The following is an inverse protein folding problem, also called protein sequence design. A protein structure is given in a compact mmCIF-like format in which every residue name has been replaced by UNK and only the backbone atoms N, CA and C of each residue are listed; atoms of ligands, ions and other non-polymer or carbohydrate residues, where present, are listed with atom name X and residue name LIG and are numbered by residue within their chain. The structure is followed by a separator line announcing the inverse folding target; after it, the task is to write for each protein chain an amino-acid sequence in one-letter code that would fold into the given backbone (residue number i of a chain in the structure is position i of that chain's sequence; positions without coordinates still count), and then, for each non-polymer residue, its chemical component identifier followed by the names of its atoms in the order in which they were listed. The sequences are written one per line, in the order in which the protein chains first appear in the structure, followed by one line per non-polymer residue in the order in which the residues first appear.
data_IF_734348407173
#
_entry.id   IF_734348407173
#
_cell.length_a   1.000
_cell.length_b   1.000
_cell.length_c   1.000
_cell.angle_alpha   90.00
_cell.angle_beta   90.00
_cell.angle_gamma   90.00
#
_symmetry.space_group_name_H-M   'P 1'
#
loop_
_entity.id
_entity.type
_entity.pdbx_description
1 polymer ?
#
# COMPACT_ATOMS: atom_id res chain seq x y z
N UNK A 1 -32.70 31.67 -41.68
CA UNK A 1 -33.90 30.86 -42.79
C UNK A 1 -34.34 29.68 -41.44
N UNK A 2 -35.19 29.64 -40.98
CA UNK A 2 -36.60 28.57 -40.32
C UNK A 2 -35.47 28.00 -39.32
N UNK A 3 -35.73 28.82 -38.08
CA UNK A 3 -37.37 28.66 -36.83
C UNK A 3 -38.36 27.29 -36.85
N UNK A 4 -38.84 27.34 -35.45
CA UNK A 4 -39.54 26.23 -35.19
C UNK A 4 -39.51 24.83 -34.52
N UNK A 5 -39.55 24.39 -33.61
CA UNK A 5 -40.57 25.00 -32.49
C UNK A 5 -40.80 23.88 -31.14
N UNK A 6 -41.03 24.36 -30.26
CA UNK A 6 -41.40 23.82 -28.70
C UNK A 6 -42.50 22.61 -28.95
N UNK A 7 -42.37 21.87 -27.68
CA UNK A 7 -43.49 21.57 -26.94
C UNK A 7 -43.12 20.99 -25.27
N UNK A 8 -43.92 21.62 -24.33
CA UNK A 8 -43.76 21.84 -23.18
C UNK A 8 -45.52 20.92 -22.82
N UNK A 9 -45.60 20.00 -22.15
CA UNK A 9 -46.28 19.20 -21.42
C UNK A 9 -45.85 19.18 -19.83
N UNK A 10 -46.94 20.04 -19.20
CA UNK A 10 -47.27 19.83 -17.68
C UNK A 10 -48.31 19.00 -17.19
N UNK A 11 -48.58 18.00 -16.74
CA UNK A 11 -49.96 18.16 -15.97
C UNK A 11 -49.64 17.55 -14.56
N UNK A 12 -50.42 18.59 -13.53
CA UNK A 12 -50.31 18.17 -12.09
C UNK A 12 -52.00 18.25 -12.00
N UNK A 13 -52.47 17.34 -11.18
CA UNK A 13 -53.03 16.71 -10.36
C UNK A 13 -53.29 16.32 -9.16
N UNK A 14 -53.35 17.19 -8.16
CA UNK A 14 -54.63 17.01 -6.89
C UNK A 14 -54.99 15.90 -5.98
N UNK A 15 -54.54 15.99 -4.83
CA UNK A 15 -55.34 15.04 -3.75
C UNK A 15 -56.92 15.62 -3.63
N UNK A 16 -57.31 14.67 -2.58
CA UNK A 16 -58.56 15.33 -1.68
C UNK A 16 -58.60 14.43 -0.14
N UNK A 17 -58.72 15.90 0.89
CA UNK A 17 -58.78 15.27 1.84
C UNK A 17 -60.15 14.87 2.18
N UNK A 18 -60.28 14.31 3.75
CA UNK A 18 -61.52 14.65 4.30
C UNK A 18 -62.02 12.92 4.74
N UNK A 19 -62.55 12.68 5.89
CA UNK A 19 -63.08 12.99 6.85
C UNK A 19 -62.65 11.81 8.56
N UNK A 20 -63.12 12.53 9.53
CA UNK A 20 -62.98 11.71 10.48
C UNK A 20 -64.30 10.91 11.26
N UNK A 21 -64.14 10.22 12.35
CA UNK A 21 -64.90 10.74 13.59
C UNK A 21 -64.20 9.67 15.14
N UNK A 22 -64.25 10.36 15.96
CA UNK A 22 -64.26 9.60 16.96
C UNK A 22 -65.28 8.64 17.58
N UNK A 23 -65.02 7.29 18.42
CA UNK A 23 -65.31 7.64 19.56
C UNK A 23 -65.18 5.75 20.25
N UNK A 24 -64.78 5.67 21.74
CA UNK A 24 -64.90 4.14 22.32
C UNK A 24 -63.92 4.35 23.64
N UNK A 25 -63.85 4.81 24.61
CA UNK A 25 -63.32 4.35 25.75
C UNK A 25 -63.73 2.45 26.09
N UNK A 26 -62.41 2.22 26.35
CA UNK A 26 -62.50 0.85 27.34
C UNK A 26 -61.42 0.94 27.96
N UNK A 27 -61.22 1.15 29.60
CA UNK A 27 -60.17 0.64 30.03
C UNK A 27 -60.47 -0.98 30.16
N UNK A 28 -58.79 -1.28 30.29
CA UNK A 28 -58.45 -2.70 30.78
C UNK A 28 -56.91 -2.25 31.19
N UNK A 29 -57.07 -2.33 32.67
CA UNK A 29 -55.33 -2.58 33.17
C UNK A 29 -55.25 -3.98 33.20
N UNK A 30 -53.76 -4.28 32.51
CA UNK A 30 -53.12 -5.38 32.79
C UNK A 30 -52.02 -5.17 33.01
N UNK A 31 -51.34 -5.66 34.35
CA UNK A 31 -50.24 -5.14 34.51
C UNK A 31 -49.08 -6.47 34.08
N UNK A 32 -48.31 -5.65 33.41
CA UNK A 32 -47.26 -7.11 32.19
C UNK A 32 -46.13 -6.50 32.67
N UNK A 33 -45.03 -6.74 33.57
CA UNK A 33 -43.51 -6.39 33.62
C UNK A 33 -43.02 -6.73 32.13
N UNK A 34 -43.01 -5.72 31.59
CA UNK A 34 -42.11 -5.76 30.08
C UNK A 34 -40.63 -4.89 30.37
N UNK A 35 -39.74 -5.86 30.71
CA UNK A 35 -38.53 -5.69 31.16
C UNK A 35 -38.07 -5.15 29.41
N UNK A 36 -37.59 -4.02 29.07
CA UNK A 36 -37.56 -3.49 28.34
C UNK A 36 -35.60 -4.41 28.02
N UNK A 37 -35.23 -5.07 27.29
CA UNK A 37 -34.00 -5.32 27.47
C UNK A 37 -33.75 -4.36 25.63
N UNK A 38 -32.95 -3.33 26.06
CA UNK A 38 -32.75 -2.30 25.73
C UNK A 38 -30.96 -3.00 24.85
N UNK A 39 -31.33 -3.85 23.98
CA UNK A 39 -29.96 -4.56 22.95
C UNK A 39 -28.86 -2.72 23.43
N UNK A 40 -28.11 -3.19 23.91
CA UNK A 40 -26.91 -2.14 23.56
C UNK A 40 -25.74 -2.34 22.74
N UNK A 41 -26.76 -1.83 21.51
CA UNK A 41 -25.82 -1.65 20.39
C UNK A 41 -24.37 -1.01 20.91
N UNK A 42 -23.28 -1.57 20.92
CA UNK A 42 -22.09 -1.10 20.92
C UNK A 42 -21.89 -0.53 20.14
N UNK A 43 -21.55 0.58 20.34
CA UNK A 43 -21.61 1.88 19.20
C UNK A 43 -19.39 1.52 18.11
N UNK A 44 -19.74 0.55 17.66
CA UNK A 44 -18.34 -0.04 17.24
C UNK A 44 -17.76 1.19 16.29
N UNK A 45 -16.60 1.95 17.24
CA UNK A 45 -15.98 3.07 17.48
C UNK A 45 -15.09 3.13 15.75
N UNK A 46 -15.77 3.63 15.19
CA UNK A 46 -15.26 3.99 13.64
C UNK A 46 -13.86 4.90 13.85
N UNK A 47 -12.80 4.09 13.48
CA UNK A 47 -11.48 4.81 13.44
C UNK A 47 -11.55 5.54 11.90
N UNK A 48 -10.54 6.66 12.04
CA UNK A 48 -10.41 7.46 11.06
C UNK A 48 -9.45 7.16 10.04
N UNK A 49 -8.97 5.72 10.48
CA UNK A 49 -7.90 5.27 9.73
C UNK A 49 -8.05 3.99 9.66
N UNK A 50 -7.43 3.11 8.60
CA UNK A 50 -7.40 1.25 8.27
C UNK A 50 -5.60 0.91 8.55
N UNK A 51 -6.11 -0.04 9.36
CA UNK A 51 -5.05 -0.93 8.69
C UNK A 51 -4.69 -1.74 7.69
N UNK A 52 -3.44 -1.01 6.95
CA UNK A 52 -3.41 -1.54 5.59
C UNK A 52 -3.28 -3.00 5.32
N UNK A 53 -2.64 -3.64 6.47
CA UNK A 53 -1.87 -4.51 6.17
C UNK A 53 -1.36 -5.40 7.68
N UNK A 54 -1.78 -6.49 7.85
CA UNK A 54 -1.49 -7.21 8.83
C UNK A 54 -0.28 -8.52 8.32
N UNK A 55 0.91 -8.15 8.70
CA UNK A 55 1.77 -9.25 7.54
C UNK A 55 2.68 -10.11 8.51
N UNK A 56 2.31 -11.80 8.39
CA UNK A 56 3.13 -12.38 9.05
C UNK A 56 4.49 -12.99 8.45
N UNK A 57 5.21 -12.82 9.10
CA UNK A 57 6.76 -13.49 8.66
C UNK A 57 7.05 -14.62 9.66
N UNK A 58 7.20 -15.55 8.02
CA UNK A 58 7.52 -16.89 8.38
C UNK A 58 8.72 -17.54 7.40
N UNK A 59 9.54 -18.84 7.88
CA UNK A 59 10.31 -19.03 7.05
C UNK A 59 10.16 -20.98 6.36
N UNK A 60 9.95 -20.59 5.02
CA UNK A 60 9.53 -22.17 4.74
C UNK A 60 10.93 -23.11 4.41
N UNK A 61 10.64 -24.01 5.11
CA UNK A 61 11.83 -25.17 4.69
C UNK A 61 11.87 -25.35 3.07
N UNK A 62 10.76 -25.49 2.71
CA UNK A 62 11.21 -25.63 0.75
C UNK A 62 9.89 -24.75 0.06
N UNK A 63 9.96 -24.55 -1.47
CA UNK A 63 9.09 -24.24 -2.25
C UNK A 63 7.63 -24.73 -2.36
N UNK A 64 7.81 -26.26 -1.23
CA UNK A 64 6.57 -27.06 -1.22
C UNK A 64 5.80 -27.75 0.10
N UNK A 65 6.20 -26.09 0.83
CA UNK A 65 6.34 -26.08 2.15
C UNK A 65 4.89 -25.51 2.63
N UNK A 66 3.89 -26.58 1.98
CA UNK A 66 1.97 -25.38 2.15
C UNK A 66 1.96 -25.27 3.64
N UNK A 67 2.34 -26.56 4.45
CA UNK A 67 2.19 -26.90 5.59
C UNK A 67 2.09 -25.53 6.69
N UNK A 68 3.47 -24.73 6.38
CA UNK A 68 3.85 -23.49 7.30
C UNK A 68 2.98 -22.00 6.28
N UNK A 69 2.62 -22.36 5.09
CA UNK A 69 2.01 -21.41 4.59
C UNK A 69 0.32 -21.23 5.00
N UNK A 70 -0.29 -22.62 5.42
CA UNK A 70 -1.27 -22.51 6.07
C UNK A 70 -1.46 -22.18 7.32
N UNK A 71 -0.29 -22.74 8.33
CA UNK A 71 -0.45 -22.21 9.41
C UNK A 71 -0.47 -20.26 9.56
N UNK A 72 0.13 -20.12 8.38
CA UNK A 72 0.35 -18.38 8.32
C UNK A 72 -0.92 -17.82 7.88
N UNK A 73 -2.13 -18.28 7.20
CA UNK A 73 -3.06 -17.98 7.05
C UNK A 73 -3.92 -18.18 8.05
N UNK A 74 -4.10 -19.53 8.65
CA UNK A 74 -4.67 -19.13 9.65
C UNK A 74 -4.58 -18.17 11.13
N UNK A 75 -3.18 -18.04 11.53
CA UNK A 75 -2.76 -16.78 12.04
C UNK A 75 -3.35 -15.70 11.75
N UNK A 76 -3.18 -15.15 10.17
CA UNK A 76 -3.67 -13.66 10.05
C UNK A 76 -5.51 -13.99 10.10
N UNK A 77 -6.00 -14.91 9.69
CA UNK A 77 -7.54 -14.53 10.12
C UNK A 77 -8.45 -14.63 11.50
N UNK A 78 -7.28 -15.36 12.62
CA UNK A 78 -7.38 -15.15 14.07
C UNK A 78 -6.81 -13.29 14.32
N UNK A 79 -5.67 -12.48 13.38
CA UNK A 79 -5.44 -11.71 13.85
C UNK A 79 -6.42 -10.20 13.62
N UNK A 80 -6.52 -10.78 12.23
CA UNK A 80 -7.77 -9.68 11.28
C UNK A 80 -8.95 -10.00 12.11
N UNK A 81 -9.59 -11.08 12.59
CA UNK A 81 -10.86 -10.73 13.50
C UNK A 81 -10.42 -9.95 14.90
N UNK A 82 -9.33 -10.55 15.45
CA UNK A 82 -9.16 -9.50 16.90
C UNK A 82 -8.58 -8.20 16.48
N UNK A 83 -8.48 -7.46 15.61
CA UNK A 83 -8.40 -5.77 15.40
C UNK A 83 -9.91 -5.95 14.62
N UNK A 84 -10.53 -6.16 14.20
CA UNK A 84 -11.70 -6.38 13.37
C UNK A 84 -12.96 -5.82 15.18
N UNK A 85 -12.86 -6.78 15.59
CA UNK A 85 -13.74 -7.08 17.19
C UNK A 85 -13.42 -5.66 17.89
N UNK A 86 -12.20 -5.06 17.47
CA UNK A 86 -12.29 -3.36 18.08
C UNK A 86 -12.17 -2.52 17.45
N UNK A 87 -12.76 -2.65 16.15
CA UNK A 87 -13.13 -1.91 15.33
C UNK A 87 -12.47 -1.44 14.20
N UNK A 88 -11.36 -1.71 13.96
CA UNK A 88 -10.55 -1.21 12.86
C UNK A 88 -11.05 -2.12 11.53
N UNK A 89 -10.84 -1.73 10.73
CA UNK A 89 -10.35 -1.98 9.63
C UNK A 89 -9.45 -2.73 8.77
N UNK A 90 -9.62 -3.79 8.09
CA UNK A 90 -8.21 -4.85 7.84
C UNK A 90 -8.49 -4.63 6.82
N UNK A 91 -7.70 -3.76 5.96
CA UNK A 91 -7.69 -4.18 4.43
C UNK A 91 -7.21 -5.46 3.79
N UNK A 92 -5.96 -5.58 4.16
CA UNK A 92 -5.09 -6.74 3.63
C UNK A 92 -4.19 -7.97 4.92
N UNK A 93 -4.31 -8.75 4.56
CA UNK A 93 -3.20 -9.77 5.18
C UNK A 93 -2.43 -10.30 4.39
N UNK A 94 -1.39 -10.77 5.06
CA UNK A 94 0.15 -10.91 4.18
C UNK A 94 0.56 -12.05 4.72
N UNK A 95 1.82 -12.58 3.91
CA UNK A 95 2.47 -13.68 4.43
C UNK A 95 4.13 -13.16 3.62
N UNK A 96 5.08 -12.77 4.12
CA UNK A 96 6.50 -12.53 4.20
C UNK A 96 7.43 -13.74 4.18
N UNK A 97 8.08 -14.10 3.52
CA UNK A 97 8.82 -15.84 3.63
C UNK A 97 10.62 -14.80 3.45
N UNK A 98 11.29 -15.53 3.84
CA UNK A 98 12.89 -15.36 3.54
C UNK A 98 13.04 -15.20 2.61
N UNK A 99 14.44 -14.58 1.35
CA UNK A 99 14.56 -14.89 0.66
C UNK A 99 14.59 -15.92 -0.35
N UNK A 100 13.76 -15.86 -1.63
CA UNK A 100 13.74 -17.69 -2.49
C UNK A 100 14.84 -18.28 -2.40
N UNK A 101 16.01 -17.83 -2.69
CA UNK A 101 17.08 -18.60 -2.51
C UNK A 101 17.32 -19.50 -1.29
N UNK A 102 17.00 -18.84 -0.52
CA UNK A 102 17.14 -20.07 0.78
C UNK A 102 16.61 -21.26 1.24
N UNK A 103 15.32 -21.31 0.06
CA UNK A 103 14.82 -22.42 0.34
C UNK A 103 13.98 -23.35 -1.03
N UNK A 104 15.10 -22.42 -1.83
CA UNK A 104 14.57 -23.76 -3.36
C UNK A 104 15.26 -25.22 -3.05
N UNK A 105 16.11 -25.38 -2.26
CA UNK A 105 16.71 -26.64 -1.93
C UNK A 105 17.20 -27.04 -3.34
N UNK A 106 18.10 -26.61 -4.06
CA UNK A 106 18.44 -27.41 -4.95
C UNK A 106 18.03 -27.36 -6.55
N UNK A 107 16.47 -26.75 -6.28
CA UNK A 107 15.85 -26.45 -7.05
C UNK A 107 16.44 -25.56 -8.10
N UNK A 108 16.05 -25.10 -9.27
CA UNK A 108 15.94 -23.79 -9.88
C UNK A 108 14.46 -23.35 -10.15
N UNK A 109 14.70 -22.21 -10.40
CA UNK A 109 13.58 -20.83 -10.22
C UNK A 109 12.41 -21.31 -10.99
N UNK A 110 12.46 -22.04 -12.07
CA UNK A 110 11.69 -22.21 -13.24
C UNK A 110 11.43 -23.83 -12.59
N UNK A 111 12.10 -25.07 -11.84
CA UNK A 111 11.18 -26.17 -11.23
C UNK A 111 10.26 -25.41 -9.92
N UNK A 112 10.70 -24.50 -9.18
CA UNK A 112 9.75 -24.03 -8.62
C UNK A 112 8.31 -23.60 -8.66
N UNK A 113 8.18 -22.92 -10.11
CA UNK A 113 7.21 -22.26 -10.28
C UNK A 113 5.76 -23.37 -10.17
N UNK A 114 6.13 -24.29 -10.36
CA UNK A 114 4.87 -25.66 -10.11
C UNK A 114 4.76 -25.46 -8.84
N UNK A 115 5.51 -25.35 -7.63
CA UNK A 115 4.91 -25.28 -6.39
C UNK A 115 4.45 -24.23 -5.77
N UNK A 116 5.04 -23.15 -6.41
CA UNK A 116 4.66 -21.45 -6.19
C UNK A 116 3.39 -21.19 -6.65
N UNK A 117 2.75 -22.24 -7.90
CA UNK A 117 1.31 -22.48 -8.27
C UNK A 117 0.48 -22.89 -7.05
N UNK A 118 1.07 -23.95 -6.45
CA UNK A 118 0.26 -24.49 -5.94
C UNK A 118 -0.12 -23.43 -4.45
N UNK A 119 1.29 -22.77 -4.01
CA UNK A 119 0.59 -22.01 -2.74
C UNK A 119 -0.03 -21.03 -3.07
N UNK A 120 0.30 -20.07 -4.30
CA UNK A 120 -0.94 -19.45 -4.66
C UNK A 120 -2.14 -19.67 -4.83
N UNK A 121 -2.60 -20.83 -5.07
CA UNK A 121 -3.94 -21.38 -5.26
C UNK A 121 -4.56 -21.51 -3.47
N UNK A 122 -3.49 -21.91 -2.32
CA UNK A 122 -3.61 -21.74 -1.65
C UNK A 122 -4.10 -20.39 -0.63
N UNK A 123 -3.19 -19.27 -0.95
CA UNK A 123 -3.03 -17.83 -0.78
C UNK A 123 -4.64 -17.71 -1.53
N UNK A 124 -5.53 -17.68 -2.92
CA UNK A 124 -6.46 -17.19 -3.14
C UNK A 124 -7.45 -17.88 -2.44
N UNK A 125 -7.76 -19.16 -2.02
CA UNK A 125 -9.07 -19.83 -0.93
C UNK A 125 -8.63 -18.73 0.55
N UNK A 126 -7.67 -18.57 1.21
CA UNK A 126 -7.42 -17.25 1.89
C UNK A 126 -7.50 -16.39 1.97
N UNK A 127 -7.79 -15.44 1.07
CA UNK A 127 -8.29 -14.29 0.39
C UNK A 127 -6.37 -13.46 1.44
N UNK A 128 -5.28 -14.05 0.88
CA UNK A 128 -4.10 -13.75 1.26
C UNK A 128 -2.84 -13.36 0.13
N UNK A 129 -2.19 -12.49 0.70
CA UNK A 129 -1.23 -12.43 -0.32
C UNK A 129 0.23 -12.69 -0.14
N UNK A 130 1.30 -13.25 -0.92
CA UNK A 130 2.54 -13.36 -0.40
C UNK A 130 3.60 -12.59 -1.10
N UNK A 131 4.53 -12.54 -0.20
CA UNK A 131 6.38 -11.73 -0.77
C UNK A 131 6.61 -13.09 -0.49
N UNK A 132 8.17 -13.74 -1.05
CA UNK A 132 8.73 -14.83 -1.68
C UNK A 132 10.00 -13.91 -1.08
N UNK A 133 10.19 -13.05 -1.02
CA UNK A 133 10.92 -11.82 -0.69
C UNK A 133 11.87 -11.76 -1.66
N UNK A 134 13.57 -11.10 -1.67
CA UNK A 134 14.28 -10.91 -2.62
C UNK A 134 14.73 -12.17 -3.36
N UNK A 135 14.61 -12.11 -4.86
CA UNK A 135 15.21 -13.04 -5.72
C UNK A 135 16.06 -13.03 -6.03
N UNK A 136 16.92 -12.21 -5.87
CA UNK A 136 18.58 -11.57 -6.22
C UNK A 136 19.05 -10.74 -5.34
N UNK A 137 20.10 -11.75 -4.13
CA UNK A 137 20.05 -10.35 -2.79
C UNK A 137 21.88 -9.97 -2.89
N UNK A 138 22.57 -10.14 -4.23
CA UNK A 138 23.76 -9.60 -4.43
C UNK A 138 23.79 -8.93 -5.89
N UNK A 139 25.46 -8.12 -6.02
CA UNK A 139 25.56 -7.87 -7.58
C UNK A 139 25.66 -9.08 -8.25
N UNK A 140 24.26 -9.10 -9.45
CA UNK A 140 24.66 -9.95 -10.28
C UNK A 140 23.81 -10.07 -11.66
N UNK A 141 24.50 -10.01 -12.50
CA UNK A 141 23.69 -9.87 -13.79
C UNK A 141 22.92 -11.59 -14.00
N UNK A 142 21.39 -11.55 -14.31
CA UNK A 142 20.79 -13.00 -14.24
C UNK A 142 20.22 -12.99 -15.44
N UNK A 143 20.28 -13.62 -16.51
CA UNK A 143 19.86 -13.47 -17.91
C UNK A 143 18.67 -14.58 -17.97
N UNK A 144 18.21 -14.85 -17.45
CA UNK A 144 16.83 -15.97 -16.88
C UNK A 144 15.98 -14.80 -16.58
N UNK A 145 16.12 -14.29 -15.53
CA UNK A 145 15.59 -13.27 -14.56
C UNK A 145 14.20 -12.68 -15.30
N UNK A 146 14.37 -12.48 -16.01
CA UNK A 146 13.42 -11.11 -16.78
C UNK A 146 12.30 -12.10 -17.42
N UNK A 147 12.75 -13.63 -18.01
CA UNK A 147 11.58 -14.49 -18.58
C UNK A 147 10.65 -15.06 -17.43
N UNK A 148 11.43 -15.34 -16.40
CA UNK A 148 11.09 -16.44 -15.18
C UNK A 148 10.19 -15.24 -14.51
N UNK A 149 10.78 -14.21 -14.13
CA UNK A 149 9.54 -12.64 -13.33
C UNK A 149 8.13 -12.56 -14.29
N UNK A 150 8.20 -12.41 -15.70
CA UNK A 150 7.13 -12.43 -16.54
C UNK A 150 6.51 -13.65 -16.39
N UNK A 151 7.41 -14.91 -16.37
CA UNK A 151 6.16 -16.41 -15.91
C UNK A 151 5.38 -16.31 -14.63
N UNK A 152 6.08 -15.85 -13.36
CA UNK A 152 5.52 -16.23 -12.73
C UNK A 152 4.19 -15.03 -12.42
N UNK A 153 4.69 -14.13 -12.77
CA UNK A 153 3.36 -12.81 -12.66
C UNK A 153 2.12 -13.39 -13.81
N UNK A 154 2.67 -13.89 -15.07
CA UNK A 154 1.70 -15.02 -15.72
C UNK A 154 0.60 -15.64 -14.96
N UNK A 155 1.26 -16.39 -14.41
CA UNK A 155 0.55 -17.49 -13.74
C UNK A 155 0.42 -17.77 -12.51
N UNK A 156 0.62 -16.50 -11.49
CA UNK A 156 0.03 -16.22 -9.92
C UNK A 156 -0.65 -15.29 -10.04
N UNK A 157 -1.43 -14.70 -8.82
CA UNK A 157 -2.33 -13.91 -8.85
C UNK A 157 -1.78 -13.08 -6.91
N UNK A 158 -1.47 -13.76 -6.38
CA UNK A 158 -1.43 -13.16 -5.41
C UNK A 158 0.52 -13.38 -4.27
N UNK A 159 1.57 -13.37 -5.76
CA UNK A 159 2.88 -14.15 -5.24
C UNK A 159 3.13 -12.18 -5.82
N UNK A 160 4.06 -11.87 -4.66
CA UNK A 160 5.08 -10.84 -4.91
C UNK A 160 6.08 -10.95 -4.47
N UNK A 161 7.64 -10.35 -5.48
CA UNK A 161 8.85 -10.35 -5.14
C UNK A 161 9.67 -9.17 -4.85
N UNK A 162 10.57 -9.28 -5.13
CA UNK A 162 11.82 -7.95 -5.17
C UNK A 162 13.35 -8.70 -5.58
N UNK A 163 13.82 -7.69 -5.77
CA UNK A 163 15.81 -7.84 -6.16
C UNK A 163 16.56 -7.03 -4.91
N UNK A 164 17.69 -7.21 -4.91
CA UNK A 164 18.19 -6.11 -3.69
C UNK A 164 18.83 -5.34 -4.49
N UNK A 165 19.17 -3.95 -5.04
CA UNK A 165 19.66 -3.23 -5.87
C UNK A 165 20.89 -2.07 -5.14
N UNK A 166 20.65 -2.37 -3.20
CA UNK A 166 21.86 -2.00 -2.70
C UNK A 166 21.74 -2.59 -1.75
N UNK A 167 22.98 -2.58 -0.68
CA UNK A 167 23.65 -2.99 0.22
C UNK A 167 24.21 -2.60 1.35
N UNK A 168 24.76 -2.57 2.58
CA UNK A 168 26.30 -2.25 2.88
C UNK A 168 27.46 -2.53 2.21
N UNK A 169 26.97 -2.95 0.82
CA UNK A 169 28.30 -3.11 -0.02
C UNK A 169 28.58 -1.90 -1.20
N UNK A 170 26.87 -0.98 -1.31
CA UNK A 170 27.05 -0.44 -1.72
C UNK A 170 25.90 -0.73 -3.19
N UNK A 171 25.80 0.23 -4.06
CA UNK A 171 25.05 0.24 -5.26
C UNK A 171 25.12 -1.71 -6.48
N UNK A 172 24.17 -1.81 -6.18
CA UNK A 172 24.48 -3.34 -7.13
C UNK A 172 24.16 -3.35 -8.60
N UNK A 173 24.91 -2.31 -9.75
CA UNK A 173 24.40 -2.27 -10.80
C UNK A 173 24.22 -3.33 -11.70
N UNK A 174 24.56 -4.08 -11.68
CA UNK A 174 23.92 -5.28 -12.34
C UNK A 174 23.09 -5.91 -12.10
N UNK A 175 22.58 -6.00 -10.58
CA UNK A 175 20.96 -6.20 -10.73
C UNK A 175 20.16 -5.59 -10.96
N UNK A 176 20.92 -3.60 -10.66
CA UNK A 176 19.88 -2.79 -11.59
C UNK A 176 19.28 -2.91 -12.85
N UNK A 177 20.14 -3.35 -13.87
CA UNK A 177 20.26 -3.65 -14.98
C UNK A 177 19.39 -5.10 -14.74
N UNK A 178 19.47 -6.31 -14.29
CA UNK A 178 18.74 -7.45 -14.45
C UNK A 178 17.09 -6.95 -14.06
N UNK A 179 16.58 -6.10 -12.65
CA UNK A 179 15.18 -5.54 -12.51
C UNK A 179 14.96 -4.62 -13.45
N UNK A 180 15.64 -3.75 -14.34
CA UNK A 180 15.03 -2.90 -15.50
C UNK A 180 14.55 -4.30 -16.33
N UNK A 181 15.42 -5.01 -17.08
CA UNK A 181 14.81 -6.01 -18.10
C UNK A 181 13.70 -6.65 -17.29
N UNK A 182 13.52 -7.32 -16.35
CA UNK A 182 12.46 -7.67 -15.64
C UNK A 182 11.26 -6.54 -15.77
N UNK A 183 11.14 -5.38 -15.54
CA UNK A 183 10.42 -4.17 -15.47
C UNK A 183 9.57 -4.50 -16.95
N UNK A 184 10.41 -4.66 -17.93
CA UNK A 184 10.25 -4.67 -19.65
C UNK A 184 9.42 -6.09 -19.80
N UNK A 185 10.06 -6.91 -19.12
CA UNK A 185 9.36 -8.14 -19.56
C UNK A 185 8.20 -8.25 -19.10
N UNK A 186 7.75 -8.26 -17.40
CA UNK A 186 6.66 -8.47 -16.99
C UNK A 186 5.35 -7.05 -17.41
N UNK A 187 5.79 -5.95 -17.67
CA UNK A 187 5.12 -4.99 -18.66
C UNK A 187 4.49 -5.61 -20.03
N UNK A 188 5.54 -6.15 -20.57
CA UNK A 188 4.71 -6.92 -22.24
C UNK A 188 4.24 -7.98 -21.58
N UNK A 189 4.33 -8.69 -20.60
CA UNK A 189 3.39 -9.94 -20.43
C UNK A 189 2.08 -9.74 -19.46
N UNK A 190 1.81 -8.19 -19.22
CA UNK A 190 0.56 -8.38 -18.45
C UNK A 190 -0.05 -7.35 -18.86
N UNK A 191 -1.15 -7.27 -18.95
CA UNK A 191 -2.74 -5.86 -19.54
C UNK A 191 -2.45 -4.95 -19.07
N UNK A 192 -1.85 -3.64 -19.20
CA UNK A 192 -2.06 -2.15 -19.41
C UNK A 192 -0.13 -2.16 -18.61
N UNK A 193 0.86 -3.40 -18.27
CA UNK A 193 1.79 -3.73 -17.43
C UNK A 193 1.50 -3.75 -16.08
N UNK A 194 0.17 -3.78 -16.34
CA UNK A 194 0.06 -3.82 -14.35
C UNK A 194 0.32 -5.13 -13.49
N UNK A 195 1.16 -6.14 -13.89
CA UNK A 195 2.12 -6.97 -13.43
C UNK A 195 3.22 -6.59 -12.73
N UNK A 196 3.75 -5.39 -13.32
CA UNK A 196 4.97 -4.67 -12.11
C UNK A 196 4.20 -3.81 -10.98
N UNK A 197 2.81 -4.14 -10.56
CA UNK A 197 2.15 -4.02 -9.17
C UNK A 197 3.44 -4.44 -7.94
N UNK A 198 3.51 -5.92 -8.77
CA UNK A 198 3.87 -7.14 -7.67
C UNK A 198 5.42 -7.51 -7.68
N UNK A 199 6.15 -6.38 -8.18
CA UNK A 199 7.57 -6.25 -8.62
C UNK A 199 8.14 -4.68 -7.77
N UNK A 200 9.23 -5.03 -7.36
CA UNK A 200 10.19 -3.84 -7.29
C UNK A 200 11.55 -4.41 -7.27
N UNK A 201 12.64 -3.06 -7.28
CA UNK A 201 13.67 -2.88 -7.06
C UNK A 201 13.92 -2.22 -5.81
N UNK A 202 13.97 -3.45 -4.46
CA UNK A 202 14.83 -2.83 -3.42
C UNK A 202 15.77 -2.39 -2.48
N UNK A 203 16.17 -1.22 -2.13
CA UNK A 203 17.60 -0.75 -1.70
C UNK A 203 17.49 -0.19 0.03
N UNK A 204 19.00 -1.13 0.43
CA UNK A 204 18.55 -0.99 1.91
C UNK A 204 16.73 -1.45 2.32
N UNK A 205 16.27 -2.50 2.46
CA UNK A 205 14.96 -2.60 3.05
C UNK A 205 15.61 -3.79 3.63
N UNK A 206 14.68 -3.19 5.14
CA UNK A 206 14.83 -4.33 6.11
C UNK A 206 13.87 -5.32 6.23
N UNK A 207 14.52 -6.90 6.81
CA UNK A 207 13.01 -7.58 6.84
C UNK A 207 12.56 -7.19 8.44
N UNK A 208 10.75 -7.74 8.19
CA UNK A 208 9.71 -7.46 8.54
C UNK A 208 9.33 -6.27 8.56
N UNK A 209 9.64 -5.54 7.31
CA UNK A 209 8.59 -4.55 6.52
C UNK A 209 7.48 -4.79 6.12
N UNK A 210 6.11 -4.43 6.08
CA UNK A 210 5.06 -5.08 6.24
C UNK A 210 4.55 -4.73 4.43
N UNK A 211 4.86 -3.83 3.73
CA UNK A 211 4.61 -3.37 2.58
C UNK A 211 5.24 -4.03 1.35
N UNK A 212 4.20 -4.10 0.57
CA UNK A 212 4.68 -5.21 -0.60
C UNK A 212 5.17 -4.30 -2.17
N UNK A 213 5.68 -4.92 -2.72
CA UNK A 213 6.53 -6.09 -2.90
C UNK A 213 7.82 -5.98 -2.55
N UNK A 214 8.26 -5.46 -1.54
CA UNK A 214 9.32 -5.42 -0.83
C UNK A 214 9.64 -5.93 0.11
N UNK A 215 8.27 -6.91 1.02
CA UNK A 215 8.18 -7.19 2.03
C UNK A 215 9.41 -8.72 2.20
N UNK A 216 9.94 -8.94 3.26
CA UNK A 216 10.53 -10.29 3.35
C UNK A 216 10.86 -10.35 4.96
N UNK A 217 11.34 -11.71 5.52
CA UNK A 217 11.47 -11.96 6.90
C UNK A 217 13.12 -12.77 6.62
N UNK A 218 13.19 -12.21 8.19
CA UNK A 218 14.17 -13.07 8.97
C UNK A 218 13.76 -13.18 9.95
N UNK A 219 14.40 -14.09 11.28
CA UNK A 219 14.54 -14.17 12.53
C UNK A 219 13.16 -15.80 12.82
N UNK A 220 12.88 -15.00 14.22
CA UNK A 220 11.57 -16.16 14.54
C UNK A 220 10.23 -16.02 13.80
N UNK A 221 9.80 -16.35 13.72
CA UNK A 221 8.25 -16.49 13.32
C UNK A 221 7.49 -15.09 13.75
N UNK A 222 7.29 -14.53 13.05
CA UNK A 222 6.92 -12.78 13.78
C UNK A 222 5.57 -11.81 12.98
N UNK A 223 5.36 -10.92 13.22
CA UNK A 223 4.40 -10.24 12.25
C UNK A 223 4.60 -8.82 12.65
N UNK A 224 4.14 -7.88 11.66
CA UNK A 224 4.36 -6.28 11.59
C UNK A 224 2.96 -5.77 11.44
N UNK A 225 2.61 -4.87 11.11
CA UNK A 225 1.16 -3.68 10.96
C UNK A 225 2.13 -2.87 10.07
N UNK A 226 1.06 -2.23 8.90
CA UNK A 226 1.12 -1.63 7.87
C UNK A 226 -0.18 -0.55 7.88
N UNK A 227 0.02 0.79 7.98
CA UNK A 227 -1.56 1.18 8.26
C UNK A 227 -1.67 2.49 7.24
N UNK A 228 -2.71 3.02 6.65
CA UNK A 228 -3.32 3.68 5.80
C UNK A 228 -3.99 4.89 6.62
N UNK A 229 -3.43 5.97 6.80
CA UNK A 229 -3.41 7.06 7.97
C UNK A 229 -3.39 8.69 6.65
N UNK A 230 -3.65 8.40 5.67
CA UNK A 230 -3.47 10.03 5.17
C UNK A 230 -5.19 10.89 5.87
N UNK A 231 -5.65 10.54 6.08
CA UNK A 231 -6.88 11.13 6.89
C UNK A 231 -6.34 11.65 8.09
N UNK A 232 -5.94 10.83 8.89
CA UNK A 232 -5.30 11.13 9.81
C UNK A 232 -4.47 12.22 10.28
N UNK A 233 -3.80 12.46 9.04
CA UNK A 233 -2.40 13.54 8.72
C UNK A 233 -3.80 14.43 7.97
N UNK A 234 -4.51 14.85 7.44
CA UNK A 234 -5.64 15.57 7.23
C UNK A 234 -6.01 16.25 7.67
N UNK A 235 -6.77 15.65 8.75
CA UNK A 235 -7.42 16.10 10.34
C UNK A 235 -6.32 17.11 11.19
N UNK A 236 -4.99 16.53 11.50
CA UNK A 236 -3.82 17.32 12.12
C UNK A 236 -3.44 18.39 11.22
N UNK A 237 -3.47 18.34 9.95
CA UNK A 237 -2.69 19.83 9.13
C UNK A 237 -4.12 20.86 8.86
N UNK A 238 -5.59 20.01 8.91
CA UNK A 238 -6.89 21.34 8.51
C UNK A 238 -6.35 22.66 9.23
N UNK A 239 -5.77 23.02 10.79
CA UNK A 239 -6.18 23.64 11.15
C UNK A 239 -4.42 24.25 11.81
N UNK A 240 -3.65 23.81 11.32
CA UNK A 240 -2.04 23.77 11.47
C UNK A 240 -2.07 25.32 11.12
N UNK A 241 -0.98 26.26 11.74
CA UNK A 241 -0.93 27.64 11.44
C UNK A 241 0.53 27.68 10.68
N UNK A 242 1.15 26.48 10.49
CA UNK A 242 2.51 25.98 10.07
C UNK A 242 3.14 24.87 10.37
N UNK A 243 3.80 24.64 9.53
CA UNK A 243 4.95 23.31 9.29
C UNK A 243 4.85 22.82 10.58
N UNK A 244 5.58 23.35 11.97
CA UNK A 244 6.14 22.92 13.17
C UNK A 244 4.51 22.92 14.05
N UNK A 245 3.63 23.67 14.18
CA UNK A 245 2.28 23.43 14.28
C UNK A 245 1.74 22.38 14.20
N UNK A 246 1.89 22.02 12.47
CA UNK A 246 1.27 20.79 11.81
C UNK A 246 1.92 19.44 12.19
N UNK A 247 3.44 19.36 12.53
CA UNK A 247 4.34 18.39 12.65
C UNK A 247 3.63 18.01 14.48
N UNK A 248 3.64 18.92 15.70
CA UNK A 248 3.03 18.87 16.63
C UNK A 248 1.45 18.31 16.97
N UNK A 249 0.66 18.11 16.12
CA UNK A 249 -0.55 18.09 16.18
C UNK A 249 -0.50 16.41 15.12
N UNK A 250 0.54 16.62 14.14
CA UNK A 250 0.27 15.08 13.98
C UNK A 250 1.10 14.21 14.66
N UNK A 251 2.08 14.56 15.20
CA UNK A 251 2.39 13.37 16.39
C UNK A 251 1.27 13.25 17.76
N UNK A 252 0.60 14.30 18.49
CA UNK A 252 0.04 13.99 19.06
C UNK A 252 -1.56 12.89 18.82
N UNK A 253 -1.95 13.27 17.92
CA UNK A 253 -2.99 12.49 17.41
C UNK A 253 -2.26 10.93 17.06
N UNK A 254 -0.87 11.00 16.09
CA UNK A 254 -0.60 9.77 15.76
C UNK A 254 -0.01 8.66 17.35
N UNK A 255 0.57 9.28 17.86
CA UNK A 255 0.56 8.38 19.10
C UNK A 255 -1.05 8.27 20.11
N UNK A 256 -2.19 8.93 20.19
CA UNK A 256 -2.99 8.93 20.37
C UNK A 256 -3.94 7.61 19.64
N UNK A 257 -4.18 7.77 18.33
CA UNK A 257 -4.52 6.48 17.65
C UNK A 257 -3.72 5.12 17.32
N UNK A 258 -2.42 5.14 17.49
CA UNK A 258 -1.69 4.08 17.43
C UNK A 258 -1.25 3.57 18.71
N UNK A 259 -1.07 3.91 19.84
CA UNK A 259 -0.90 3.33 21.07
C UNK A 259 -1.67 2.12 21.11
N UNK A 260 -3.09 2.54 20.85
CA UNK A 260 -3.94 0.79 21.41
C UNK A 260 -4.22 -0.31 20.38
N UNK A 261 -3.03 0.10 19.07
CA UNK A 261 -3.12 -0.99 18.18
C UNK A 261 -2.17 -1.39 17.80
N UNK A 262 -0.47 -0.70 18.99
CA UNK A 262 0.10 -1.46 19.15
C UNK A 262 -0.16 -2.50 20.71
N UNK A 263 -0.60 -1.43 21.53
CA UNK A 263 -0.87 -2.71 22.71
C UNK A 263 -1.65 -3.79 21.97
N UNK A 264 -2.56 -3.88 21.35
CA UNK A 264 -3.76 -5.03 20.22
C UNK A 264 -2.43 -5.92 19.96
N UNK A 265 -1.47 -5.08 19.90
CA UNK A 265 -0.72 -6.16 18.79
C UNK A 265 0.22 -6.77 19.44
N UNK A 266 1.18 -6.20 21.01
CA UNK A 266 1.59 -7.12 22.03
C UNK A 266 0.95 -7.89 22.62
N UNK A 267 -0.05 -7.70 22.88
CA UNK A 267 -1.03 -9.19 23.61
C UNK A 267 -0.85 -10.17 22.53
N UNK A 268 -1.39 -9.68 21.18
CA UNK A 268 -1.55 -10.74 20.15
C UNK A 268 -0.05 -11.46 20.02
N UNK A 269 0.69 -10.61 20.34
CA UNK A 269 2.38 -11.16 19.84
C UNK A 269 2.46 -12.51 21.98
N UNK A 270 2.11 -11.97 22.29
CA UNK A 270 2.05 -12.85 23.71
C UNK A 270 1.31 -14.54 23.40
N UNK A 271 -0.29 -14.42 22.92
CA UNK A 271 -1.39 -15.23 22.66
C UNK A 271 -0.73 -16.31 21.89
N UNK A 272 -0.66 -16.22 20.20
CA UNK A 272 -0.01 -16.28 19.30
C UNK A 272 1.66 -16.93 19.40
N UNK A 273 2.53 -16.44 20.50
CA UNK A 273 3.61 -16.96 20.55
C UNK A 273 4.35 -16.55 19.44
N UNK A 274 4.46 -15.54 18.62
CA UNK A 274 4.98 -14.65 17.75
C UNK A 274 5.98 -13.56 17.98
N UNK A 275 7.12 -13.30 17.30
CA UNK A 275 7.47 -11.95 17.46
C UNK A 275 6.76 -10.52 17.10
N UNK A 276 6.54 -9.70 17.92
CA UNK A 276 5.25 -8.57 17.43
C UNK A 276 7.16 -7.49 16.56
N UNK A 277 6.85 -7.11 15.74
CA UNK A 277 8.35 -6.50 14.67
C UNK A 277 8.09 -4.83 14.96
N UNK A 278 6.88 -4.84 15.15
CA UNK A 278 6.53 -3.27 15.08
C UNK A 278 5.59 -2.33 13.97
N UNK A 279 4.89 -1.55 14.13
CA UNK A 279 4.53 -0.84 12.94
C UNK A 279 5.07 0.02 12.21
N UNK A 280 4.89 -0.18 10.62
CA UNK A 280 5.49 0.85 9.55
C UNK A 280 4.29 1.80 9.90
N UNK A 281 4.97 3.00 10.10
CA UNK A 281 3.93 4.22 10.40
C UNK A 281 3.91 5.17 8.94
N UNK A 282 4.20 4.65 7.93
CA UNK A 282 4.55 4.72 6.26
C UNK A 282 2.52 5.12 6.07
N UNK A 283 2.14 6.62 5.93
CA UNK A 283 1.08 6.46 5.17
C UNK A 283 0.22 6.02 4.29
N UNK A 284 0.42 4.99 3.99
CA UNK A 284 -0.06 4.27 2.70
C UNK A 284 -1.45 5.04 2.36
N UNK A 285 -1.84 5.93 0.84
CA UNK A 285 -2.82 6.10 0.79
C UNK A 285 -4.11 5.24 -0.25
N UNK A 286 -4.81 5.65 -0.42
CA UNK A 286 -6.12 4.92 -1.48
C UNK A 286 -6.77 5.91 -2.12
N UNK A 287 -8.00 5.73 -2.65
CA UNK A 287 -8.55 6.37 -3.53
C UNK A 287 -9.33 7.74 -2.68
N UNK A 288 -9.72 7.03 -1.63
CA UNK A 288 -10.21 8.04 -0.68
C UNK A 288 -9.36 8.56 0.61
N UNK A 289 -8.25 8.29 0.44
CA UNK A 289 -7.20 8.42 1.76
C UNK A 289 -6.16 9.03 0.52
N UNK A 290 -5.97 10.09 0.29
CA UNK A 290 -4.68 10.85 -0.41
C UNK A 290 -3.87 11.75 0.87
N UNK A 291 -2.44 11.14 0.25
CA UNK A 291 -1.38 12.08 1.00
C UNK A 291 -1.12 13.27 0.56
N UNK A 292 -1.23 13.58 -0.82
CA UNK A 292 -1.10 14.86 -1.94
C UNK A 292 -2.28 15.31 -1.08
N UNK A 293 -3.15 15.01 -0.41
CA UNK A 293 -4.22 16.09 0.20
C UNK A 293 -4.04 16.59 0.90
N UNK A 294 -3.43 15.58 2.04
CA UNK A 294 -2.37 16.31 3.76
C UNK A 294 -1.62 16.77 3.35
N UNK A 295 -0.62 16.92 2.22
CA UNK A 295 0.34 17.78 2.16
C UNK A 295 0.13 19.47 1.28
N UNK A 296 -0.74 19.02 1.05
CA UNK A 296 -1.75 20.48 0.36
C UNK A 296 -2.24 21.49 1.76
N UNK A 297 -3.53 20.38 2.72
CA UNK A 297 -3.67 21.54 3.98
C UNK A 297 -2.65 22.06 4.64
N UNK A 298 -1.25 20.78 4.66
CA UNK A 298 -0.38 21.89 5.71
C UNK A 298 0.81 23.18 4.90
N UNK A 299 0.92 22.49 3.70
CA UNK A 299 1.25 24.13 2.89
C UNK A 299 0.09 24.84 2.16
N UNK A 300 -0.77 24.88 2.04
CA UNK A 300 -1.24 25.92 1.77
C UNK A 300 -1.39 25.84 -0.11
N UNK A 301 -0.54 25.04 -0.63
CA UNK A 301 -0.31 25.24 -2.11
C UNK A 301 0.11 24.12 -2.88
N UNK A 302 -0.41 23.80 -3.98
CA UNK A 302 -0.54 22.31 -4.75
C UNK A 302 0.31 21.97 -4.35
N UNK A 303 0.75 20.35 -4.68
CA UNK A 303 1.57 19.46 -4.88
C UNK A 303 2.13 19.39 -5.60
N UNK A 304 3.39 19.46 -5.55
CA UNK A 304 4.97 19.69 -6.65
C UNK A 304 5.34 21.24 -6.49
N UNK A 305 4.37 22.26 -6.17
CA UNK A 305 4.75 23.87 -5.48
C UNK A 305 6.07 23.68 -4.64
N UNK A 306 6.65 24.58 -4.49
CA UNK A 306 7.39 25.04 -3.30
C UNK A 306 6.72 24.77 -1.63
N UNK A 307 7.67 24.14 -0.83
CA UNK A 307 7.21 23.83 0.09
C UNK A 307 6.98 22.26 0.35
N UNK A 308 6.55 21.61 -0.94
CA UNK A 308 6.62 20.48 -0.60
C UNK A 308 7.45 19.53 -0.10
N UNK A 309 8.54 19.40 -0.75
CA UNK A 309 10.13 18.88 -0.36
C UNK A 309 9.94 19.43 1.82
N UNK A 310 9.77 20.73 1.84
CA UNK A 310 9.49 20.95 3.65
C UNK A 310 8.92 20.01 4.33
N UNK A 311 7.60 19.86 3.48
CA UNK A 311 6.68 19.08 4.10
C UNK A 311 6.63 17.83 4.44
N UNK A 312 7.47 17.21 3.10
CA UNK A 312 7.90 15.71 3.19
C UNK A 312 8.79 15.59 4.47
N UNK A 313 9.50 16.35 4.74
CA UNK A 313 10.67 16.03 5.17
C UNK A 313 10.15 16.38 6.93
N UNK A 314 8.86 17.54 6.90
CA UNK A 314 8.56 17.12 8.36
C UNK A 314 7.34 16.04 8.69
N UNK A 315 6.69 15.79 8.17
CA UNK A 315 6.04 14.41 7.96
C UNK A 315 6.56 13.52 8.29
N UNK A 316 8.02 13.16 7.35
CA UNK A 316 8.95 11.76 7.81
C UNK A 316 9.46 11.92 9.03
N UNK A 317 9.63 13.54 9.57
CA UNK A 317 10.29 13.34 10.90
C UNK A 317 9.34 12.47 11.61
N UNK A 318 8.31 13.54 12.39
CA UNK A 318 7.05 13.17 13.02
C UNK A 318 6.86 11.59 12.96
N UNK A 319 6.63 10.52 11.93
CA UNK A 319 6.86 9.13 11.64
C UNK A 319 7.69 8.10 11.95
N UNK A 320 8.75 8.69 12.19
CA UNK A 320 10.33 8.22 12.51
C UNK A 320 10.27 8.32 14.42
N UNK A 321 9.61 9.53 14.64
CA UNK A 321 10.17 9.73 16.32
C UNK A 321 8.56 9.27 17.23
N UNK A 322 7.79 9.02 16.58
CA UNK A 322 6.83 8.59 17.39
C UNK A 322 7.21 7.42 18.32
N UNK A 323 6.37 7.78 19.91
CA UNK A 323 6.73 6.84 20.97
C UNK A 323 6.25 5.13 21.13
N UNK A 324 6.25 4.23 19.84
CA UNK A 324 5.81 3.14 19.49
C UNK A 324 7.14 2.64 18.56
N UNK A 325 7.12 0.67 19.22
CA UNK A 325 7.84 0.00 18.18
C UNK A 325 7.63 0.11 16.66
N UNK A 326 8.77 0.70 16.05
CA UNK A 326 8.73 1.32 14.60
C UNK A 326 9.31 -0.13 13.64
N UNK A 327 8.95 -0.06 12.25
CA UNK A 327 9.47 -1.38 11.27
C UNK A 327 9.57 -0.93 10.53
N UNK A 328 9.97 -0.99 9.10
CA UNK A 328 10.19 -1.35 7.98
C UNK A 328 10.62 0.25 7.42
N UNK A 329 9.98 0.98 6.59
CA UNK A 329 10.12 2.14 6.10
C UNK A 329 9.95 3.23 6.92
N UNK A 330 8.51 3.29 7.49
CA UNK A 330 8.25 4.77 8.89
C UNK A 330 8.08 5.68 8.36
N UNK A 331 8.31 6.07 7.06
CA UNK A 331 8.07 7.39 6.31
C UNK A 331 7.51 7.69 5.24
N UNK A 332 7.16 8.79 4.68
CA UNK A 332 6.15 9.47 4.00
C UNK A 332 6.31 8.52 2.34
N UNK A 333 5.34 8.14 2.15
CA UNK A 333 4.82 7.14 0.77
C UNK A 333 4.42 8.14 0.21
N UNK A 334 4.91 8.19 -1.56
CA UNK A 334 4.18 9.03 -2.94
C UNK A 334 4.34 7.80 -3.42
N UNK A 335 3.21 7.43 -3.39
CA UNK A 335 2.87 6.20 -4.66
C UNK A 335 1.61 7.19 -6.10
N UNK A 336 2.06 7.47 -6.67
CA UNK A 336 1.81 8.59 -7.87
C UNK A 336 0.54 7.73 -8.40
N UNK A 337 0.20 6.25 -8.43
CA UNK A 337 -0.95 5.64 -9.21
C UNK A 337 -1.86 4.94 -8.14
N UNK A 338 -1.62 5.22 -6.55
CA UNK A 338 -2.13 4.91 -5.36
C UNK A 338 -3.10 6.21 -4.85
N UNK A 339 -2.87 7.51 -5.09
CA UNK A 339 -2.65 8.68 -4.52
C UNK A 339 -4.05 9.51 -5.74
N UNK A 340 -4.99 9.77 -5.80
CA UNK A 340 -5.74 10.64 -6.38
C UNK A 340 -5.08 12.47 -6.65
N UNK A 341 -4.54 12.95 -6.03
CA UNK A 341 -4.10 13.77 -5.90
C UNK A 341 -2.92 14.32 -6.53
N UNK A 342 -2.08 13.24 -6.19
CA UNK A 342 -1.01 13.01 -6.98
C UNK A 342 -0.85 12.74 -8.43
N UNK A 343 -1.16 11.99 -8.61
CA UNK A 343 -2.44 11.74 -9.95
C UNK A 343 -3.06 12.72 -10.82
N UNK A 344 -3.48 13.55 -9.96
CA UNK A 344 -4.01 14.88 -10.88
C UNK A 344 -2.83 16.07 -10.95
N UNK A 345 -1.81 16.18 -9.61
CA UNK A 345 -0.82 17.13 -9.78
C UNK A 345 0.02 16.72 -11.25
N UNK A 346 0.25 15.41 -11.37
CA UNK A 346 1.15 14.42 -12.05
C UNK A 346 0.51 15.13 -13.37
N UNK A 347 -0.73 14.79 -13.64
CA UNK A 347 -1.37 15.22 -14.64
C UNK A 347 -1.36 16.78 -15.34
N UNK A 348 -1.39 18.24 -14.53
CA UNK A 348 -1.17 18.96 -14.50
C UNK A 348 0.15 19.82 -14.83
N UNK A 349 1.33 18.23 -14.61
CA UNK A 349 2.92 18.45 -15.17
C UNK A 349 3.48 19.76 -13.90
N UNK A 350 2.61 19.27 -12.92
CA UNK A 350 3.79 20.29 -11.42
C UNK A 350 4.74 19.42 -10.47
N UNK A 351 5.14 18.46 -11.25
CA UNK A 351 6.60 17.36 -10.65
C UNK A 351 6.50 16.44 -12.12
N UNK A 352 7.57 15.81 -11.86
CA UNK A 352 8.12 14.88 -12.57
C UNK A 352 8.80 13.63 -11.45
N UNK A 353 9.20 12.71 -12.62
CA UNK A 353 10.07 11.57 -11.62
C UNK A 353 11.57 11.93 -11.17
N UNK A 354 11.68 13.27 -11.83
CA UNK A 354 13.22 13.85 -11.05
C UNK A 354 12.43 14.77 -9.32
N UNK A 355 11.71 15.12 -9.51
CA UNK A 355 10.77 15.83 -8.27
C UNK A 355 10.44 14.31 -7.47
N UNK A 356 10.11 13.18 -7.85
CA UNK A 356 9.55 12.32 -7.49
C UNK A 356 11.09 11.87 -6.75
N UNK A 357 12.23 11.94 -7.19
CA UNK A 357 13.50 11.27 -6.86
C UNK A 357 14.14 12.22 -5.76
N UNK A 358 13.57 13.75 -5.98
CA UNK A 358 14.87 14.64 -5.13
C UNK A 358 13.33 14.58 -3.69
N UNK A 359 12.60 14.26 -3.47
CA UNK A 359 11.35 14.28 -2.82
C UNK A 359 11.76 12.75 -1.84
N UNK A 360 12.47 11.58 -2.44
CA UNK A 360 12.85 10.26 -2.18
C UNK A 360 14.23 10.67 -0.81
N UNK A 361 14.24 11.87 -1.23
CA UNK A 361 16.27 12.25 -0.12
C UNK A 361 14.84 12.81 1.14
N UNK A 362 13.74 12.77 1.46
CA UNK A 362 13.38 13.39 2.52
C UNK A 362 12.46 12.15 2.92
N UNK A 363 11.46 11.69 1.86
CA UNK A 363 10.59 10.68 2.43
C UNK A 363 10.93 9.76 2.70
N UNK A 364 10.04 8.09 2.73
CA UNK A 364 10.40 6.83 3.20
C UNK A 364 10.43 5.98 2.28
N UNK A 365 9.92 5.74 1.24
CA UNK A 365 10.26 4.86 0.15
C UNK A 365 10.39 4.95 -0.93
N UNK A 366 10.77 5.96 -1.48
CA UNK A 366 11.55 6.22 -3.29
C UNK A 366 10.18 5.95 -3.72
N UNK A 367 10.69 5.38 -4.99
CA UNK A 367 10.00 5.57 -6.47
C UNK A 367 8.99 4.83 -6.16
N UNK A 368 7.52 4.92 -6.47
CA UNK A 368 6.59 3.99 -6.09
C UNK A 368 5.38 3.91 -6.90
N UNK A 369 5.31 3.07 -7.37
CA UNK A 369 4.10 2.84 -8.62
C UNK A 369 4.09 4.24 -10.05
N UNK A 370 5.38 4.75 -10.29
CA UNK A 370 5.91 5.82 -10.86
C UNK A 370 5.64 4.95 -12.30
N UNK A 371 4.29 5.76 -13.19
CA UNK A 371 3.58 5.72 -14.51
C UNK A 371 4.87 5.76 -15.71
N UNK A 372 5.56 5.33 -16.69
CA UNK A 372 6.49 5.39 -17.10
C UNK A 372 6.25 5.02 -18.61
N UNK A 373 6.17 5.91 -19.92
CA UNK A 373 6.80 5.09 -21.30
C UNK A 373 6.70 3.89 -21.70
N UNK A 374 5.59 3.04 -22.24
CA UNK A 374 6.13 1.37 -22.77
C UNK A 374 7.27 1.26 -23.49
N UNK A 375 7.78 2.31 -24.13
CA UNK A 375 8.96 2.51 -25.05
C UNK A 375 10.09 2.78 -24.30
N UNK A 376 10.35 3.12 -22.68
CA UNK A 376 10.99 3.20 -21.96
C UNK A 376 12.43 2.51 -22.20
N UNK A 377 13.21 2.44 -22.36
CA UNK A 377 14.54 1.67 -22.82
C UNK A 377 14.82 1.14 -21.54
N UNK A 378 15.50 -0.62 -21.61
CA UNK A 378 16.56 -0.91 -20.29
C UNK A 378 17.33 -0.02 -20.03
N UNK A 379 18.14 0.62 -20.85
CA UNK A 379 19.30 1.21 -19.79
C UNK A 379 18.86 2.61 -19.20
N UNK A 380 17.60 3.17 -19.41
CA UNK A 380 17.24 4.10 -18.67
C UNK A 380 16.33 3.59 -17.45
N UNK A 381 15.67 2.60 -17.27
CA UNK A 381 15.10 2.24 -16.18
C UNK A 381 16.46 1.71 -15.14
N UNK A 382 17.50 0.81 -15.96
CA UNK A 382 18.63 0.40 -14.96
C UNK A 382 19.16 1.84 -14.38
N UNK A 383 19.28 3.29 -15.17
CA UNK A 383 19.81 3.86 -14.75
C UNK A 383 18.91 4.63 -13.60
N UNK A 384 17.87 4.96 -13.65
CA UNK A 384 16.80 5.60 -12.71
C UNK A 384 17.09 4.21 -11.11
N UNK A 385 16.68 3.04 -11.58
CA UNK A 385 16.83 2.72 -10.55
C UNK A 385 18.40 2.52 -9.77
N UNK A 386 19.40 2.84 -10.23
CA UNK A 386 21.09 3.27 -9.72
C UNK A 386 20.85 4.52 -8.56
N UNK A 387 20.12 4.91 -9.61
CA UNK A 387 19.73 6.51 -8.88
C UNK A 387 18.87 6.49 -7.31
N UNK A 388 18.05 5.91 -7.26
CA UNK A 388 17.22 4.88 -6.34
C UNK A 388 18.29 4.33 -4.99
N UNK A 389 19.01 3.58 -5.57
CA UNK A 389 20.10 2.97 -4.88
C UNK A 389 21.34 3.56 -4.02
N UNK A 390 21.68 4.48 -5.17
CA UNK A 390 22.71 5.67 -5.06
C UNK A 390 21.74 6.22 -3.68
N UNK A 391 20.61 6.86 -4.10
CA UNK A 391 20.67 7.79 -2.77
C UNK A 391 20.20 7.28 -1.44
N UNK A 392 19.75 5.77 -2.11
CA UNK A 392 19.42 4.88 -0.69
C UNK A 392 20.76 5.10 0.44
N UNK A 393 21.61 4.46 -0.62
CA UNK A 393 23.07 4.31 -0.08
C UNK A 393 23.94 4.98 0.49
N UNK A 394 24.19 6.36 -0.08
CA UNK A 394 24.01 7.65 1.19
C UNK A 394 23.50 8.43 1.69
N UNK A 395 22.22 8.00 1.89
CA UNK A 395 21.43 8.71 2.95
C UNK A 395 21.23 7.63 3.83
N UNK A 396 21.79 6.15 4.41
CA UNK A 396 21.44 5.07 5.07
C UNK A 396 20.37 4.53 5.10
N UNK A 397 19.34 4.90 4.17
CA UNK A 397 18.25 4.45 4.53
C UNK A 397 17.23 3.90 3.32
N UNK A 398 16.04 2.97 3.44
CA UNK A 398 15.34 2.05 2.90
C UNK A 398 14.53 2.90 1.72
N UNK A 399 15.05 2.48 0.47
CA UNK A 399 14.48 3.19 -1.10
C UNK A 399 13.71 1.92 -1.94
N UNK A 400 13.01 2.22 -2.50
CA UNK A 400 12.52 0.75 -3.25
C UNK A 400 11.84 1.84 -5.15
N UNK A 401 12.27 1.32 -5.83
CA UNK A 401 11.82 1.50 -7.42
C UNK A 401 10.67 0.58 -7.39
N UNK A 402 9.53 0.73 -7.62
CA UNK A 402 8.44 0.21 -8.24
C UNK A 402 8.02 0.90 -9.77
N UNK A 403 8.13 0.79 -10.48
CA UNK A 403 7.98 1.45 -11.63
C UNK A 403 6.89 0.72 -12.75
N UNK A 404 6.40 1.63 -13.02
CA UNK A 404 5.70 1.18 -13.90
C UNK A 404 5.29 1.07 -15.62
N UNK A 405 5.47 0.46 -16.44
CA UNK A 405 6.17 0.55 -17.59
C UNK A 405 5.03 0.59 -18.15
N UNK A 406 3.57 1.36 -19.26
CA UNK A 406 2.56 1.16 -19.30
C UNK A 406 2.83 1.41 -21.52
N UNK A 407 2.74 -0.63 -21.88
CA UNK A 407 2.66 -0.92 -23.44
C UNK A 407 1.80 -0.06 -24.17
N UNK A 408 2.58 0.72 -25.11
CA UNK A 408 1.82 1.44 -26.06
C UNK A 408 1.49 3.06 -25.71
N UNK A 409 1.73 3.27 -24.90
CA UNK A 409 1.63 4.56 -23.83
C UNK A 409 2.99 5.39 -23.83
N UNK A 410 2.70 6.79 -24.49
CA UNK A 410 4.24 7.89 -24.29
C UNK A 410 3.75 8.64 -22.80
N UNK A 411 4.86 9.42 -22.89
CA UNK A 411 4.59 10.56 -22.06
C UNK A 411 3.75 11.36 -22.32
N UNK A 412 2.75 11.83 -21.21
CA UNK A 412 1.54 12.65 -21.27
C UNK A 412 0.49 11.71 -21.96
N UNK A 413 0.36 10.60 -22.30
CA UNK A 413 -0.91 10.01 -23.27
C UNK A 413 -1.31 9.79 -21.33
N UNK A 414 -2.48 9.82 -21.35
CA UNK A 414 -3.75 9.08 -20.34
C UNK A 414 -3.72 7.22 -20.15
N UNK A 415 -3.41 7.23 -19.04
CA UNK A 415 -3.63 5.66 -18.34
C UNK A 415 -4.61 4.92 -17.55
N UNK A 416 -5.11 4.21 -17.98
CA UNK A 416 -6.41 4.00 -17.39
C UNK A 416 -6.14 2.32 -16.93
N UNK A 417 -7.14 1.91 -15.67
CA UNK A 417 -6.11 1.03 -14.63
C UNK A 417 -7.77 0.24 -14.21
N UNK A 418 -8.01 -1.30 -14.61
CA UNK A 418 -9.04 -1.84 -13.69
C UNK A 418 -8.65 -2.84 -12.31
N UNK A 419 -7.68 -2.33 -12.29
CA UNK A 419 -6.97 -2.62 -10.55
C UNK A 419 -7.90 -1.32 -9.84
N UNK A 420 -8.93 -2.02 -8.74
CA UNK A 420 -9.34 -1.36 -8.07
C UNK A 420 -8.46 -0.51 -6.53
N UNK A 421 -7.02 -0.95 -6.95
CA UNK A 421 -5.79 0.18 -5.96
C UNK A 421 -5.43 0.77 -6.70
N UNK A 422 -5.61 0.60 -8.15
CA UNK A 422 -5.04 2.16 -9.26
C UNK A 422 -6.24 3.18 -9.61
N UNK A 423 -5.47 4.45 -9.60
CA UNK A 423 -6.40 5.37 -9.97
C UNK A 423 -5.36 5.56 -11.56
N UNK A 424 -6.55 6.36 -12.25
CA UNK A 424 -6.27 7.20 -13.64
C UNK A 424 -5.22 8.20 -13.53
N UNK A 425 -4.23 8.25 -13.99
CA UNK A 425 -2.98 9.06 -14.20
C UNK A 425 -2.51 9.16 -15.84
N UNK A 426 -1.74 10.26 -15.89
CA UNK A 426 -0.69 10.36 -17.10
C UNK A 426 0.67 9.88 -17.05
N UNK A 427 1.08 9.20 -18.17
CA UNK A 427 2.35 8.81 -18.60
C UNK A 427 3.24 10.07 -18.07
N UNK A 428 4.62 9.75 -16.81
CA UNK A 428 5.20 10.50 -16.11
C UNK A 428 6.55 10.87 -17.29
N UNK A 429 7.14 12.08 -17.26
CA UNK A 429 8.01 12.08 -18.05
C UNK A 429 9.39 11.35 -17.53
N UNK A 430 10.66 10.59 -17.57
CA UNK A 430 11.44 10.60 -16.98
C UNK A 430 12.65 11.43 -16.59
N UNK A 431 12.88 12.49 -17.78
CA UNK A 431 13.44 13.87 -17.88
C UNK A 431 12.57 14.58 -17.93
#
# INVERSE_FOLDING_TARGET
MFRILLKVLSLAFLAPLAGGLCVGLAHHQISGRNSSLVSERTIVKSHRFRIRTITAGVNLDSTSDLKTIDAAIQFLQRARKKFEDEGYEIQTVRIATQPLPQYLNGKSRTEALADLRKIDELLSAGNVILSIGPVITGDRYDPEFASWAAQLVKETKNINFSVTVASERGVHAQTALTAAEAIVAISKGSPGGEGNFRFTAAANCLSGTPFFPVAYHRGPTAFSIGLETPLLLQDAFAQAKDIEDGKARLRTLLEAELGPVEKQALDMARTERREYLGIDTSPAPSKDASIGAAIEALTHLPFGSSSTLAACAAITEVLKSLDIKTCGYSGLMLPVLEDPVLATRAAEGRYTVRELLLYSSVCGTGLDVVPLAGDTSVEELAALIRDVAALSTKLHKPLSARLFLIPGKKAGDRAEFNNPFLTSSVIMKLD
#
